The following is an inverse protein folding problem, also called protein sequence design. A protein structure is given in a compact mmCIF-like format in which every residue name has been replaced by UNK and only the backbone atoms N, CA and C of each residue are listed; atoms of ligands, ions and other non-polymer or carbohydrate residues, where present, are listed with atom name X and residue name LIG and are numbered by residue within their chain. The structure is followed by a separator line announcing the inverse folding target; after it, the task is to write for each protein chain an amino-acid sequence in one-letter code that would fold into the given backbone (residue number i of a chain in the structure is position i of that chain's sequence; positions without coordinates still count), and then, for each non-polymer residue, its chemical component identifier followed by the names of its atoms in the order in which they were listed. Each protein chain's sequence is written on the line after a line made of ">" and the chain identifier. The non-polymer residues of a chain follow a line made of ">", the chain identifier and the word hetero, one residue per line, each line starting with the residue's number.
data_IF_392821293305
#
_entry.id   IF_392821293305
#
_cell.length_a   1.000
_cell.length_b   1.000
_cell.length_c   1.000
_cell.angle_alpha   90.00
_cell.angle_beta   90.00
_cell.angle_gamma   90.00
#
_symmetry.space_group_name_H-M   'P 1'
#
loop_
_entity.id
_entity.type
_entity.pdbx_description
1 polymer ?
#
# COMPACT_ATOMS: atom_id res chain seq x y z
N UNK A 1 7.62 -4.33 38.36
CA UNK A 1 6.81 -5.76 37.68
C UNK A 1 6.81 -5.70 36.23
N UNK A 2 5.18 -4.85 35.89
CA UNK A 2 4.92 -4.05 34.31
C UNK A 2 6.16 -3.59 33.71
N UNK A 3 6.77 -2.85 34.39
CA UNK A 3 8.29 -2.20 33.66
C UNK A 3 8.81 -3.15 32.90
N UNK A 4 9.24 -3.97 33.88
CA UNK A 4 10.21 -4.79 33.42
C UNK A 4 9.57 -6.13 32.15
N UNK A 5 8.51 -6.66 32.19
CA UNK A 5 7.77 -6.95 31.49
C UNK A 5 7.60 -6.98 30.15
N UNK A 6 7.69 -4.61 30.23
CA UNK A 6 7.62 -4.24 29.26
C UNK A 6 8.75 -4.25 28.47
N UNK A 7 9.56 -3.96 29.19
CA UNK A 7 11.15 -4.15 28.68
C UNK A 7 11.62 -5.93 28.27
N UNK A 8 11.51 -6.45 28.40
CA UNK A 8 11.61 -7.74 28.06
C UNK A 8 10.78 -7.88 26.58
N UNK A 9 9.25 -7.62 26.74
CA UNK A 9 8.60 -8.13 25.81
C UNK A 9 9.20 -7.01 24.61
N UNK A 10 9.78 -5.55 24.60
CA UNK A 10 10.30 -4.97 23.36
C UNK A 10 11.91 -5.39 22.86
N UNK A 11 12.56 -5.82 23.80
CA UNK A 11 13.73 -6.55 23.89
C UNK A 11 13.53 -8.29 22.57
N UNK A 12 12.59 -8.97 23.35
CA UNK A 12 12.38 -10.13 22.49
C UNK A 12 11.49 -9.51 20.95
N UNK A 13 10.52 -8.18 21.05
CA UNK A 13 10.55 -7.76 19.35
C UNK A 13 11.74 -7.76 18.46
N UNK A 14 12.86 -6.92 19.48
CA UNK A 14 13.84 -6.45 18.71
C UNK A 14 15.03 -7.67 18.16
N UNK A 15 15.24 -8.52 18.93
CA UNK A 15 16.07 -9.34 19.40
C UNK A 15 15.61 -10.85 18.36
N UNK A 16 14.33 -11.16 18.28
CA UNK A 16 13.42 -12.37 17.92
C UNK A 16 12.62 -12.42 16.57
N UNK A 17 11.84 -11.09 17.13
CA UNK A 17 10.84 -11.11 15.63
C UNK A 17 11.21 -9.95 14.34
N UNK A 18 11.82 -9.12 14.88
CA UNK A 18 12.77 -8.35 13.46
C UNK A 18 13.40 -8.97 12.43
N UNK A 19 14.59 -9.84 12.91
CA UNK A 19 15.43 -10.49 12.25
C UNK A 19 14.75 -11.79 11.34
N UNK A 20 13.25 -11.99 11.95
CA UNK A 20 12.39 -12.82 11.08
C UNK A 20 11.74 -12.38 10.17
N UNK A 21 11.12 -10.87 10.04
CA UNK A 21 10.33 -10.31 9.00
C UNK A 21 10.57 -10.38 7.75
N UNK A 22 12.03 -10.53 7.60
CA UNK A 22 11.94 -10.88 6.31
C UNK A 22 11.95 -12.38 5.63
N UNK A 23 12.24 -13.50 6.63
CA UNK A 23 11.48 -14.48 6.28
C UNK A 23 9.67 -14.84 6.16
N UNK A 24 9.22 -13.94 7.04
CA UNK A 24 7.74 -14.21 6.99
C UNK A 24 7.16 -13.33 6.05
N UNK A 25 7.83 -12.56 5.45
CA UNK A 25 7.65 -11.42 4.34
C UNK A 25 7.81 -12.42 2.81
N UNK A 26 8.69 -12.96 2.96
CA UNK A 26 9.49 -14.23 1.81
C UNK A 26 8.26 -15.40 1.53
N UNK A 27 7.72 -15.57 2.54
CA UNK A 27 7.32 -16.76 2.64
C UNK A 27 5.40 -16.83 2.49
N UNK A 28 5.26 -15.27 3.04
CA UNK A 28 4.01 -15.10 2.83
C UNK A 28 3.44 -14.84 1.19
N UNK A 29 4.63 -14.26 0.61
CA UNK A 29 5.01 -13.70 -0.62
C UNK A 29 4.63 -15.32 -1.40
N UNK A 30 5.52 -15.91 -1.53
CA UNK A 30 6.00 -17.69 -2.29
C UNK A 30 4.36 -18.24 -1.93
N UNK A 31 3.26 -18.13 -0.76
CA UNK A 31 2.28 -18.79 -0.81
C UNK A 31 1.88 -18.19 -1.51
N UNK A 32 1.19 -16.78 -1.53
CA UNK A 32 0.05 -15.79 -2.40
C UNK A 32 0.82 -16.01 -4.36
N UNK A 33 1.85 -16.82 -4.33
CA UNK A 33 2.33 -16.77 -5.47
C UNK A 33 1.80 -17.94 -6.19
N UNK A 34 1.73 -19.38 -5.31
CA UNK A 34 1.26 -20.26 -5.45
C UNK A 34 -0.23 -20.25 -5.53
N UNK A 35 -1.19 -19.11 -5.26
CA UNK A 35 -2.41 -19.07 -5.15
C UNK A 35 -2.76 -18.45 -6.80
N UNK A 36 -1.77 -17.82 -7.03
CA UNK A 36 -2.23 -16.91 -8.31
C UNK A 36 -1.58 -17.91 -9.62
N UNK A 37 -0.91 -19.16 -9.19
CA UNK A 37 -0.54 -20.19 -10.49
C UNK A 37 -2.27 -21.25 -10.17
N UNK A 38 -2.46 -20.97 -8.74
CA UNK A 38 -4.08 -22.04 -8.70
C UNK A 38 -5.25 -21.14 -9.50
N UNK A 39 -5.27 -20.07 -9.22
CA UNK A 39 -6.36 -19.02 -10.38
C UNK A 39 -5.99 -19.59 -11.93
N UNK A 40 -4.98 -19.22 -12.41
CA UNK A 40 -4.15 -19.20 -13.55
C UNK A 40 -4.87 -20.72 -14.12
N UNK A 41 -4.49 -22.03 -13.47
CA UNK A 41 -4.83 -23.07 -13.85
C UNK A 41 -6.75 -23.64 -14.22
N UNK A 42 -7.24 -22.13 -13.57
CA UNK A 42 -8.88 -21.93 -13.60
C UNK A 42 -9.10 -21.22 -14.65
N UNK A 43 -8.17 -20.14 -15.06
CA UNK A 43 -8.62 -19.14 -15.87
C UNK A 43 -7.87 -19.29 -17.36
N UNK A 44 -7.33 -20.02 -17.54
CA UNK A 44 -6.70 -20.84 -18.85
C UNK A 44 -7.47 -21.45 -19.76
N UNK A 45 -8.76 -22.07 -19.49
CA UNK A 45 -9.83 -22.53 -20.33
C UNK A 45 -10.80 -21.93 -20.49
N UNK A 46 -10.98 -20.75 -19.85
CA UNK A 46 -12.07 -19.86 -20.17
C UNK A 46 -11.42 -18.93 -21.24
N UNK A 47 -10.15 -18.42 -20.82
CA UNK A 47 -8.70 -17.18 -21.71
C UNK A 47 -9.24 -18.33 -23.39
N UNK A 48 -8.90 -19.71 -22.63
CA UNK A 48 -8.64 -19.97 -24.67
C UNK A 48 -9.94 -20.01 -25.27
N UNK A 49 -11.45 -19.62 -24.60
CA UNK A 49 -12.61 -19.38 -25.88
C UNK A 49 -12.62 -18.37 -26.19
N UNK A 50 -11.52 -17.29 -25.60
CA UNK A 50 -11.34 -15.90 -26.40
C UNK A 50 -10.81 -15.95 -27.88
N UNK A 51 -9.91 -17.15 -28.22
CA UNK A 51 -9.10 -17.47 -29.20
C UNK A 51 -10.12 -17.91 -30.27
N UNK A 52 -11.11 -18.69 -30.27
CA UNK A 52 -12.22 -19.65 -30.89
C UNK A 52 -13.01 -18.14 -31.50
N UNK A 53 -13.18 -16.99 -30.80
CA UNK A 53 -13.86 -15.39 -31.58
C UNK A 53 -13.68 -14.49 -32.11
N UNK A 54 -12.42 -14.84 -32.55
CA UNK A 54 -11.08 -13.81 -33.40
C UNK A 54 -11.20 -13.56 -34.82
N UNK A 55 -11.09 -12.49 -35.42
CA UNK A 55 -11.15 -12.29 -36.65
C UNK A 55 -9.69 -12.69 -37.54
N UNK A 56 -9.34 -13.67 -37.38
CA UNK A 56 -8.23 -14.30 -38.56
C UNK A 56 -6.61 -13.90 -38.00
N UNK A 57 -6.51 -13.03 -37.29
CA UNK A 57 -5.11 -12.50 -36.67
C UNK A 57 -4.49 -13.34 -35.53
N UNK A 58 -5.54 -13.65 -34.64
CA UNK A 58 -4.57 -14.59 -33.58
C UNK A 58 -4.38 -13.84 -32.15
N UNK A 59 -4.34 -12.46 -32.38
CA UNK A 59 -3.76 -11.44 -31.56
C UNK A 59 -4.43 -10.24 -31.94
N UNK A 60 -5.69 -10.48 -31.06
CA UNK A 60 -6.71 -9.27 -30.75
C UNK A 60 -6.62 -9.00 -29.63
N UNK A 61 -6.81 -7.34 -29.29
CA UNK A 61 -7.35 -7.04 -28.23
C UNK A 61 -7.35 -7.99 -27.13
N UNK A 62 -8.67 -8.50 -27.17
CA UNK A 62 -9.12 -9.26 -26.24
C UNK A 62 -7.89 -10.64 -25.79
N UNK A 63 -7.48 -11.05 -26.53
CA UNK A 63 -6.24 -12.37 -26.29
C UNK A 63 -5.13 -11.92 -25.45
N UNK A 64 -4.91 -10.48 -25.73
CA UNK A 64 -3.48 -9.60 -25.44
C UNK A 64 -2.97 -9.57 -23.44
N UNK A 65 -4.73 -9.78 -23.38
CA UNK A 65 -4.47 -9.92 -21.17
C UNK A 65 -4.30 -10.92 -20.96
N UNK A 66 -4.17 -12.06 -21.49
CA UNK A 66 -3.76 -13.70 -20.71
C UNK A 66 -2.48 -13.95 -21.20
N UNK A 67 -1.77 -13.49 -22.24
CA UNK A 67 -0.42 -13.66 -22.42
C UNK A 67 0.33 -12.61 -21.37
N UNK A 68 -0.04 -11.42 -20.95
CA UNK A 68 0.50 -10.64 -19.97
C UNK A 68 0.42 -11.60 -18.14
N UNK A 69 -0.64 -11.61 -18.19
CA UNK A 69 -0.83 -12.48 -17.34
C UNK A 69 0.04 -14.01 -16.95
N UNK A 70 0.00 -14.67 -18.09
CA UNK A 70 0.98 -16.00 -18.32
C UNK A 70 1.97 -15.47 -17.51
N UNK A 71 2.82 -14.19 -18.83
CA UNK A 71 4.15 -13.99 -18.12
C UNK A 71 4.21 -13.37 -16.55
N UNK A 72 3.68 -12.67 -16.16
CA UNK A 72 3.02 -11.99 -14.77
C UNK A 72 3.60 -13.22 -14.27
N UNK A 73 2.98 -14.52 -14.32
CA UNK A 73 2.73 -15.65 -13.13
C UNK A 73 4.66 -16.39 -13.18
N UNK A 74 4.67 -16.17 -14.59
CA UNK A 74 6.15 -16.86 -14.39
C UNK A 74 7.08 -16.42 -14.46
N UNK A 75 7.41 -15.07 -14.04
CA UNK A 75 8.31 -13.86 -14.18
C UNK A 75 8.16 -13.28 -12.61
N UNK A 76 7.10 -13.43 -11.85
CA UNK A 76 7.15 -12.73 -10.68
C UNK A 76 7.97 -13.66 -9.65
N UNK A 77 8.39 -14.80 -9.63
CA UNK A 77 9.11 -15.39 -8.84
C UNK A 77 10.44 -14.98 -8.55
N UNK A 78 10.93 -14.90 -9.90
CA UNK A 78 12.46 -14.40 -10.03
C UNK A 78 12.61 -12.93 -10.17
N UNK A 79 11.24 -11.54 -10.00
CA UNK A 79 11.17 -10.82 -9.60
C UNK A 79 11.44 -10.24 -8.52
N UNK A 80 10.23 -11.54 -7.66
CA UNK A 80 10.36 -11.13 -6.23
C UNK A 80 11.54 -11.48 -5.49
N UNK A 81 12.77 -12.70 -5.99
CA UNK A 81 14.05 -12.81 -5.72
C UNK A 81 15.03 -10.91 -5.81
N UNK A 82 14.62 -10.48 -6.83
CA UNK A 82 15.48 -9.57 -7.14
C UNK A 82 14.74 -8.32 -5.94
N UNK A 83 13.72 -8.01 -5.93
CA UNK A 83 12.84 -7.72 -4.70
C UNK A 83 12.98 -7.73 -3.28
N UNK A 84 13.49 -8.97 -3.18
CA UNK A 84 14.49 -9.19 -2.09
C UNK A 84 15.36 -8.64 -2.07
N UNK A 85 16.53 -8.57 -2.99
CA UNK A 85 17.78 -8.58 -2.69
C UNK A 85 17.96 -7.05 -2.75
N UNK A 86 17.24 -6.19 -3.33
CA UNK A 86 16.76 -4.63 -3.69
C UNK A 86 16.54 -4.23 -1.78
N UNK A 87 15.34 -5.14 -0.98
CA UNK A 87 14.72 -4.19 0.22
C UNK A 87 16.01 -4.55 1.31
N UNK A 88 17.58 -5.56 0.83
CA UNK A 88 18.26 -6.23 1.83
C UNK A 88 19.09 -4.83 1.48
N UNK A 89 19.51 -4.51 0.31
CA UNK A 89 20.14 -2.92 0.49
C UNK A 89 19.85 -2.07 1.07
N UNK A 90 18.30 -1.86 0.41
CA UNK A 90 17.54 -0.57 1.20
C UNK A 90 17.68 -0.65 3.24
N UNK A 91 17.57 -1.66 3.43
CA UNK A 91 17.89 -2.18 4.81
C UNK A 91 19.18 -1.48 5.50
N UNK A 92 20.00 -1.96 4.91
CA UNK A 92 21.28 -1.68 4.66
C UNK A 92 21.94 -0.04 4.69
N UNK A 93 21.62 0.92 3.77
CA UNK A 93 21.20 2.12 3.87
C UNK A 93 20.07 2.75 4.72
N UNK A 94 19.09 2.25 4.61
CA UNK A 94 17.76 3.01 5.51
C UNK A 94 18.05 3.06 7.18
N UNK A 95 18.76 1.32 7.65
CA UNK A 95 19.33 1.03 9.04
C UNK A 95 20.19 1.97 9.37
N UNK A 96 21.57 2.19 8.43
CA UNK A 96 22.38 3.10 8.95
C UNK A 96 22.25 4.37 9.15
N UNK A 97 21.16 5.08 7.99
CA UNK A 97 20.79 6.18 8.46
C UNK A 97 20.02 6.68 9.66
N UNK A 98 18.65 5.45 9.68
CA UNK A 98 18.01 5.84 11.13
C UNK A 98 18.59 5.59 12.61
N UNK A 99 20.10 4.17 12.37
CA UNK A 99 20.85 4.34 13.57
C UNK A 99 21.52 5.76 13.87
N UNK A 100 21.79 6.61 12.98
CA UNK A 100 22.87 7.54 13.02
C UNK A 100 21.38 8.58 13.58
N UNK A 101 20.40 9.14 12.72
CA UNK A 101 19.80 10.00 12.67
C UNK A 101 18.87 9.82 14.48
N UNK A 102 18.56 8.71 14.55
CA UNK A 102 18.15 8.16 15.72
C UNK A 102 18.95 8.83 16.90
N UNK A 103 20.28 8.25 17.08
CA UNK A 103 21.15 8.89 18.30
C UNK A 103 21.17 10.39 18.25
N UNK A 104 20.77 11.35 17.26
CA UNK A 104 20.90 12.90 17.07
C UNK A 104 19.67 13.49 18.11
N UNK A 105 18.53 12.72 17.72
CA UNK A 105 17.55 12.89 17.45
C UNK A 105 16.88 13.12 19.33
N UNK A 106 17.41 11.69 19.70
CA UNK A 106 17.02 11.36 21.46
C UNK A 106 18.39 12.51 21.79
N UNK A 107 19.48 12.70 21.53
CA UNK A 107 20.31 14.22 22.32
C UNK A 107 19.95 15.43 22.29
N UNK A 108 19.29 15.77 21.27
CA UNK A 108 18.67 16.73 21.03
C UNK A 108 17.12 16.49 21.98
N UNK A 109 16.34 15.51 22.02
CA UNK A 109 14.96 15.62 22.78
C UNK A 109 15.45 15.52 24.55
N UNK A 110 16.75 15.30 24.79
CA UNK A 110 17.13 15.20 26.04
C UNK A 110 17.93 15.90 26.84
N UNK A 111 17.82 16.80 26.04
CA UNK A 111 19.39 18.30 26.40
C UNK A 111 19.70 18.75 27.75
N UNK A 112 18.54 18.85 28.70
CA UNK A 112 18.90 19.38 30.13
C UNK A 112 18.04 18.01 31.01
N UNK A 113 17.66 16.93 30.54
CA UNK A 113 16.88 16.12 31.79
C UNK A 113 17.18 14.96 31.68
N UNK A 114 17.20 14.51 33.14
CA UNK A 114 17.60 12.64 33.09
C UNK A 114 16.51 11.97 32.83
N UNK A 115 15.84 12.10 31.80
CA UNK A 115 14.00 11.30 32.24
C UNK A 115 14.35 10.01 32.43
N UNK A 116 13.39 10.04 33.39
CA UNK A 116 13.53 8.79 33.93
C UNK A 116 13.43 7.11 33.31
N UNK A 117 12.77 6.01 34.34
CA UNK A 117 13.02 4.68 33.20
C UNK A 117 11.64 4.59 32.07
N UNK A 118 10.95 5.22 32.71
CA UNK A 118 9.10 5.88 31.79
C UNK A 118 9.49 6.40 30.16
N UNK A 119 10.69 7.05 30.77
CA UNK A 119 11.06 7.71 29.04
C UNK A 119 12.06 6.98 28.30
N UNK A 120 12.92 5.83 29.03
CA UNK A 120 13.83 4.98 28.43
C UNK A 120 13.02 3.81 27.25
N UNK A 121 11.89 3.61 28.11
CA UNK A 121 10.57 2.33 27.28
C UNK A 121 9.99 3.29 26.34
N UNK A 122 10.05 4.29 26.78
CA UNK A 122 9.15 5.04 25.22
C UNK A 122 9.71 5.26 24.43
N UNK A 123 11.23 5.54 24.41
CA UNK A 123 12.25 5.91 23.19
C UNK A 123 12.65 4.44 22.85
N UNK A 124 12.72 3.46 23.77
CA UNK A 124 12.60 2.00 23.03
C UNK A 124 11.58 1.46 22.08
N UNK A 125 10.39 1.78 22.48
CA UNK A 125 9.49 1.49 21.71
C UNK A 125 9.17 2.41 20.41
N UNK A 126 9.43 3.34 20.82
CA UNK A 126 9.76 4.10 19.31
C UNK A 126 10.41 3.94 18.28
N UNK A 127 11.67 3.92 18.86
CA UNK A 127 12.86 3.07 18.25
C UNK A 127 12.69 1.61 17.50
N UNK A 128 11.86 0.89 18.46
CA UNK A 128 11.59 -0.51 17.91
C UNK A 128 9.94 -0.21 16.72
N UNK A 129 9.11 0.09 16.97
CA UNK A 129 8.34 0.36 15.89
C UNK A 129 8.60 1.17 14.58
N UNK A 130 9.99 2.42 14.77
CA UNK A 130 10.52 2.73 13.21
C UNK A 130 11.32 1.58 12.68
N UNK A 131 11.73 0.92 13.47
CA UNK A 131 12.79 -0.31 12.56
C UNK A 131 12.21 -1.36 11.98
N UNK A 132 10.81 -1.52 12.93
CA UNK A 132 9.99 -2.48 12.21
C UNK A 132 8.96 -1.90 11.33
N UNK A 133 8.47 -0.52 11.05
CA UNK A 133 8.11 -0.17 10.06
C UNK A 133 9.15 -0.04 8.45
N UNK A 134 10.33 0.22 8.85
CA UNK A 134 11.79 0.18 7.82
C UNK A 134 12.21 -0.75 7.69
N UNK A 135 11.88 -2.02 8.14
CA UNK A 135 12.06 -3.25 7.70
C UNK A 135 11.08 -3.86 6.48
N UNK A 136 9.74 -3.89 7.26
CA UNK A 136 8.49 -4.03 6.14
C UNK A 136 8.56 -3.26 5.47
N UNK A 137 8.75 -2.35 5.16
CA UNK A 137 9.11 -1.00 4.08
C UNK A 137 10.15 -1.88 2.99
N UNK A 138 11.13 -1.83 3.27
CA UNK A 138 12.46 -2.57 2.86
C UNK A 138 11.78 -3.85 1.89
N UNK A 139 11.31 -4.48 2.74
CA UNK A 139 10.70 -5.58 2.33
C UNK A 139 9.52 -5.89 1.78
N UNK A 140 8.82 -4.81 1.23
CA UNK A 140 8.00 -4.96 0.98
C UNK A 140 7.65 -4.49 -1.15
N UNK A 141 8.90 -4.16 -1.01
CA UNK A 141 9.69 -4.58 -2.57
C UNK A 141 9.42 -5.97 -2.97
N UNK A 142 9.15 -6.95 -2.45
CA UNK A 142 9.16 -8.59 -3.02
C UNK A 142 7.93 -8.71 -3.69
N UNK A 143 6.60 -7.83 -3.36
CA UNK A 143 5.66 -7.41 -3.85
C UNK A 143 5.73 -6.69 -5.20
N UNK A 144 6.18 -5.41 -4.64
CA UNK A 144 6.09 -3.81 -5.54
C UNK A 144 7.02 -4.39 -6.66
N UNK A 145 8.32 -5.07 -6.76
CA UNK A 145 8.87 -5.31 -8.16
C UNK A 145 8.36 -5.91 -9.29
N UNK A 146 7.57 -6.98 -8.99
CA UNK A 146 6.93 -7.86 -9.83
C UNK A 146 5.44 -6.86 -9.95
N UNK A 147 5.07 -6.73 -9.32
CA UNK A 147 3.73 -5.90 -10.02
C UNK A 147 3.96 -4.60 -10.72
N UNK A 148 5.30 -3.85 -10.89
CA UNK A 148 5.54 -2.49 -11.30
C UNK A 148 6.28 -3.08 -12.43
N UNK A 149 6.99 -3.95 -12.28
CA UNK A 149 7.68 -4.10 -14.09
C UNK A 149 6.55 -4.84 -14.81
N UNK A 150 5.69 -5.67 -14.18
CA UNK A 150 4.95 -6.25 -15.45
C UNK A 150 3.95 -5.38 -15.45
N UNK A 151 3.42 -4.39 -15.16
CA UNK A 151 2.53 -3.45 -15.04
C UNK A 151 3.47 -2.57 -16.98
N UNK A 152 4.32 -2.38 -16.33
CA UNK A 152 5.63 -1.37 -17.32
C UNK A 152 5.69 -2.25 -18.78
N UNK A 153 5.40 -3.30 -18.53
CA UNK A 153 5.39 -4.41 -19.75
C UNK A 153 4.18 -4.27 -20.18
N UNK A 154 2.92 -4.38 -19.88
CA UNK A 154 1.69 -4.46 -20.36
C UNK A 154 0.50 -2.99 -20.29
N UNK A 155 2.18 -1.87 -20.83
CA UNK A 155 1.63 -0.64 -21.17
C UNK A 155 0.73 0.17 -19.65
N UNK A 156 0.31 -0.55 -19.06
CA UNK A 156 -0.54 0.04 -18.03
C UNK A 156 0.61 0.87 -17.33
N UNK A 157 0.51 2.53 -17.38
CA UNK A 157 1.64 3.28 -16.64
C UNK A 157 1.14 2.65 -14.92
N UNK A 158 2.02 2.50 -13.91
CA UNK A 158 1.54 2.39 -12.81
C UNK A 158 1.18 3.88 -12.56
N UNK A 159 -0.06 4.07 -11.71
CA UNK A 159 -0.19 5.06 -10.87
C UNK A 159 0.72 4.75 -9.55
N UNK A 160 1.92 6.01 -9.80
CA UNK A 160 3.10 6.08 -8.33
C UNK A 160 2.20 6.12 -7.69
N UNK A 161 3.18 5.17 -6.49
CA UNK A 161 3.07 4.82 -5.06
C UNK A 161 3.24 5.74 -4.14
N UNK A 162 3.26 6.75 -4.67
CA UNK A 162 3.26 8.47 -4.19
C UNK A 162 1.87 8.69 -3.95
N UNK A 163 0.78 8.45 -4.72
CA UNK A 163 -0.56 9.48 -5.21
C UNK A 163 -1.20 8.91 -3.75
N UNK A 164 -1.44 7.38 -3.12
CA UNK A 164 -2.08 7.36 -2.22
C UNK A 164 -2.13 7.83 -0.99
N UNK A 165 -0.98 8.32 -0.33
CA UNK A 165 -0.96 9.31 0.88
C UNK A 165 -1.12 10.50 0.71
N UNK A 166 -0.52 10.84 -0.46
CA UNK A 166 -1.31 12.32 -0.51
C UNK A 166 -2.69 12.96 -0.87
N UNK A 167 -3.58 11.62 -1.22
CA UNK A 167 -5.21 12.26 -1.69
C UNK A 167 -5.76 11.20 -0.50
N UNK A 168 -5.20 10.21 0.08
CA UNK A 168 -5.87 9.88 1.79
C UNK A 168 -5.91 11.61 2.97
N UNK A 169 -4.47 12.04 2.77
CA UNK A 169 -4.46 13.59 3.50
C UNK A 169 -4.71 13.84 2.79
N UNK A 170 -5.04 14.78 1.41
CA UNK A 170 -5.48 15.53 1.08
C UNK A 170 -7.20 15.07 1.09
N UNK A 171 -8.04 13.87 0.77
CA UNK A 171 -9.21 13.38 1.32
C UNK A 171 -9.65 13.53 2.92
N UNK A 172 -8.71 13.52 3.22
CA UNK A 172 -8.97 13.77 5.07
C UNK A 172 -9.36 15.10 5.63
N UNK A 173 -8.16 15.85 4.94
CA UNK A 173 -8.25 17.69 5.09
C UNK A 173 -9.33 18.06 4.38
N UNK A 174 -9.67 17.50 3.56
CA UNK A 174 -11.16 17.94 2.39
C UNK A 174 -12.24 17.95 3.45
N UNK A 175 -12.25 16.72 4.20
CA UNK A 175 -13.12 16.03 4.84
C UNK A 175 -13.58 16.59 6.27
N UNK A 176 -12.11 17.32 6.90
CA UNK A 176 -11.94 17.55 8.09
C UNK A 176 -12.59 19.44 7.85
N UNK A 177 -12.00 19.82 6.99
CA UNK A 177 -12.23 21.25 5.89
C UNK A 177 -14.21 21.46 5.77
N UNK A 178 -14.77 20.29 5.03
CA UNK A 178 -16.09 20.35 5.10
C UNK A 178 -16.75 20.08 6.92
N UNK A 179 -15.65 19.64 7.59
CA UNK A 179 -16.99 19.38 8.64
C UNK A 179 -16.56 20.44 10.13
N UNK A 180 -15.73 21.45 9.25
CA UNK A 180 -15.13 22.71 9.95
C UNK A 180 -15.81 23.90 8.95
N UNK A 181 -17.40 24.25 9.03
CA UNK A 181 -17.93 25.16 7.97
C UNK A 181 -17.39 26.64 7.84
N UNK A 182 -16.14 26.53 7.41
CA UNK A 182 -16.03 27.82 6.90
C UNK A 182 -15.98 27.85 5.23
N UNK A 183 -17.50 27.91 5.24
CA UNK A 183 -17.55 28.37 3.58
C UNK A 183 -17.41 29.60 3.60
N UNK A 184 -15.88 30.62 2.18
CA UNK A 184 -15.99 31.93 2.03
C UNK A 184 -17.15 32.27 1.75
N UNK A 185 -17.95 32.71 3.01
CA UNK A 185 -19.36 33.78 2.27
C UNK A 185 -18.94 35.16 1.76
N UNK A 186 -18.56 35.18 0.36
CA UNK A 186 -18.49 36.57 -0.50
C UNK A 186 -19.25 36.26 -0.89
N UNK A 187 -20.79 37.27 -1.19
CA UNK A 187 -21.42 37.03 -2.42
C UNK A 187 -21.47 37.77 -3.25
N UNK A 188 -22.23 37.31 -4.29
CA UNK A 188 -22.99 38.49 -5.43
C UNK A 188 -23.94 37.46 -6.39
N UNK A 189 -25.06 38.07 -6.47
CA UNK A 189 -26.15 37.86 -7.77
C UNK A 189 -26.40 36.78 -8.42
N UNK A 190 -27.68 36.39 -7.93
CA UNK A 190 -28.85 36.83 -8.61
C UNK A 190 -29.79 35.58 -8.81
N UNK A 191 -31.15 36.38 -8.66
CA UNK A 191 -32.23 35.49 -8.38
C UNK A 191 -32.71 34.51 -9.62
N UNK A 192 -33.31 33.88 -10.23
CA UNK A 192 -34.41 33.11 -10.39
C UNK A 192 -35.58 33.09 -9.91
N UNK A 193 -36.85 34.67 -10.70
CA UNK A 193 -38.08 34.38 -10.50
C UNK A 193 -39.24 33.22 -10.89
N UNK A 194 -40.19 33.14 -10.16
CA UNK A 194 -41.48 31.98 -10.74
C UNK A 194 -41.53 30.42 -10.23
N UNK A 195 -41.91 29.95 -9.67
CA UNK A 195 -43.30 29.80 -9.73
C UNK A 195 -43.86 28.51 -10.94
N UNK A 196 -44.49 27.30 -10.09
CA UNK A 196 -45.43 27.26 -9.76
C UNK A 196 -45.51 25.40 -9.02
N UNK A 197 -46.08 25.88 -7.70
CA UNK A 197 -46.55 24.31 -7.92
C UNK A 197 -48.21 24.51 -7.15
N UNK A 198 -48.89 23.56 -7.38
CA UNK A 198 -48.52 22.05 -6.88
C UNK A 198 -49.32 20.62 -8.03
N UNK A 199 -49.30 19.54 -7.36
CA UNK A 199 -49.79 18.53 -7.26
C UNK A 199 -50.71 17.78 -8.50
N UNK A 200 -50.76 17.04 -8.77
CA UNK A 200 -52.10 15.40 -8.48
C UNK A 200 -51.27 14.54 -9.65
N UNK A 201 -51.16 13.17 -9.32
CA UNK A 201 -52.04 12.31 -8.69
C UNK A 201 -52.33 11.27 -10.20
N UNK A 202 -51.83 10.19 -10.00
CA UNK A 202 -52.46 8.42 -10.58
C UNK A 202 -52.46 8.05 -12.03
N UNK A 203 -52.05 7.72 -12.21
CA UNK A 203 -52.71 5.69 -12.89
C UNK A 203 -52.72 6.27 -14.87
N UNK A 204 -52.91 4.80 -15.27
CA UNK A 204 -53.13 4.91 -16.46
C UNK A 204 -52.21 3.97 -17.52
N UNK A 205 -52.18 3.00 -17.00
CA UNK A 205 -52.90 2.00 -18.81
C UNK A 205 -51.76 2.19 -20.13
N UNK A 206 -51.56 0.82 -20.37
CA UNK A 206 -51.72 0.29 -21.17
C UNK A 206 -51.99 1.02 -22.65
N UNK A 207 -51.35 1.37 -23.71
CA UNK A 207 -51.49 -0.23 -25.38
C UNK A 207 -50.57 -0.27 -25.38
#
# INVERSE_FOLDING_TARGET
>A
MMIIIAALLLGLGLSTYLPMVPFVIWFGAAVNWLVVVGEGVIAAPLWAITHLGGEGDGLGHKTAHGYIFLLEMMVRPILMVIGFFLGGAGIVAGGTLLNEGFGVALANAQFDSLTGIGSILAYCTIYFSMCLNLVHSCFNLIFLVPDKVINWVGGHSPAMVGTDHSDRTKAAVNTLLAKFDIRPSGGNGRRPLGGTNPSSKSDGIKE
#
